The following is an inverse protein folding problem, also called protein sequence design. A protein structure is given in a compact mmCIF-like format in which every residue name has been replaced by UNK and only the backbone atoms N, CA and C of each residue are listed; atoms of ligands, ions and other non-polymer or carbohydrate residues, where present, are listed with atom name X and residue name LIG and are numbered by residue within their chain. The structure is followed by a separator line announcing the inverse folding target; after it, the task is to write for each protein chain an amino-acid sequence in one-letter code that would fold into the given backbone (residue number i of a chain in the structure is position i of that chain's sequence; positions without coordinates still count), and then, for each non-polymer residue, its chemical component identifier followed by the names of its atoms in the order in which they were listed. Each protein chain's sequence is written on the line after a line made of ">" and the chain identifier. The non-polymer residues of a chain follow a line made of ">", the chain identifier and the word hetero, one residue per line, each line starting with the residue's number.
data_IF_018615644758
#
_entry.id   IF_018615644758
#
_cell.length_a   1.000
_cell.length_b   1.000
_cell.length_c   1.000
_cell.angle_alpha   90.00
_cell.angle_beta   90.00
_cell.angle_gamma   90.00
#
_symmetry.space_group_name_H-M   'P 1'
#
loop_
_entity.id
_entity.type
_entity.pdbx_description
1 polymer ?
#
# COMPACT_ATOMS: atom_id res chain seq x y z
N UNK A 1 -13.79 4.42 21.05
CA UNK A 1 -13.41 3.68 20.91
C UNK A 1 -13.10 3.00 20.05
N UNK A 2 -11.90 2.01 19.17
CA UNK A 2 -11.32 1.48 17.98
C UNK A 2 -10.87 0.36 17.77
N UNK A 3 -12.01 -0.19 16.61
CA UNK A 3 -11.76 -1.72 16.64
C UNK A 3 -11.16 -1.78 15.11
N UNK A 4 -9.81 -2.77 15.49
CA UNK A 4 -9.19 -3.02 14.09
C UNK A 4 -9.47 -4.26 13.67
N UNK A 5 -9.52 -4.69 12.45
CA UNK A 5 -9.80 -5.97 11.64
C UNK A 5 -8.54 -6.45 10.82
N UNK A 6 -7.90 -7.48 11.16
CA UNK A 6 -6.32 -7.51 10.77
C UNK A 6 -6.67 -8.96 10.46
N UNK A 7 -5.87 -9.81 9.41
CA UNK A 7 -6.17 -10.86 8.89
C UNK A 7 -4.25 -11.71 8.91
N UNK A 8 -3.53 -12.85 8.89
CA UNK A 8 -2.33 -12.89 8.58
C UNK A 8 -2.22 -13.44 6.91
N UNK A 9 -3.17 -13.07 6.36
CA UNK A 9 -3.06 -13.58 4.84
C UNK A 9 -4.07 -12.56 4.25
N UNK A 10 -3.99 -12.68 2.76
CA UNK A 10 -4.87 -12.23 1.89
C UNK A 10 -6.31 -13.04 1.86
N UNK A 11 -7.08 -12.47 1.30
CA UNK A 11 -8.67 -13.13 0.80
C UNK A 11 -9.23 -14.11 1.83
N UNK A 12 -8.90 -13.61 3.51
CA UNK A 12 -9.58 -14.46 4.50
C UNK A 12 -10.84 -13.58 4.95
N UNK A 13 -11.43 -12.58 3.93
CA UNK A 13 -12.51 -12.08 4.05
C UNK A 13 -12.67 -10.68 4.91
N UNK A 14 -11.43 -10.10 5.36
CA UNK A 14 -11.09 -9.41 6.28
C UNK A 14 -11.94 -7.97 6.07
N UNK A 15 -12.41 -7.13 4.91
CA UNK A 15 -12.69 -6.22 3.82
C UNK A 15 -14.45 -6.70 4.58
N UNK A 16 -14.73 -7.93 3.75
CA UNK A 16 -16.00 -7.89 4.71
C UNK A 16 -16.29 -7.94 5.85
N UNK A 17 -16.09 -8.79 6.46
CA UNK A 17 -16.28 -8.70 8.27
C UNK A 17 -16.18 -6.82 8.72
N UNK A 18 -14.88 -5.91 8.05
CA UNK A 18 -14.97 -4.34 8.45
C UNK A 18 -16.26 -4.03 7.89
N UNK A 19 -16.86 -3.97 7.07
CA UNK A 19 -17.50 -3.24 6.31
C UNK A 19 -18.59 -3.86 6.81
N UNK A 20 -19.52 -4.85 6.96
CA UNK A 20 -20.75 -5.16 7.81
C UNK A 20 -20.94 -5.18 9.28
N UNK A 21 -19.64 -4.95 10.17
CA UNK A 21 -19.74 -4.44 11.24
C UNK A 21 -19.92 -3.03 10.75
N UNK A 22 -19.35 -2.03 10.50
CA UNK A 22 -19.28 -0.65 9.72
C UNK A 22 -21.08 -0.28 9.77
N UNK A 23 -21.79 -1.34 9.19
CA UNK A 23 -23.24 -0.82 8.25
C UNK A 23 -24.37 -1.17 9.40
N UNK A 24 -24.03 -2.51 10.21
CA UNK A 24 -24.29 -2.60 11.21
C UNK A 24 -24.38 -1.58 12.62
N UNK A 25 -23.53 -1.17 12.84
CA UNK A 25 -23.33 -0.20 14.41
C UNK A 25 -23.67 1.24 13.56
N UNK A 26 -23.48 1.67 12.31
CA UNK A 26 -24.14 2.62 11.35
C UNK A 26 -25.33 2.91 11.89
N UNK A 27 -26.53 2.10 11.96
CA UNK A 27 -27.47 1.75 12.31
C UNK A 27 -28.15 2.88 13.61
N UNK A 28 -27.16 2.76 14.67
CA UNK A 28 -27.32 2.93 16.25
C UNK A 28 -26.07 3.96 16.53
N UNK A 29 -25.25 4.27 15.88
CA UNK A 29 -24.35 5.23 16.25
C UNK A 29 -23.54 5.58 14.99
N UNK A 30 -22.76 6.84 14.93
CA UNK A 30 -21.57 7.31 14.41
C UNK A 30 -20.47 6.59 14.60
N UNK A 31 -20.35 5.62 13.22
CA UNK A 31 -18.79 4.74 12.61
C UNK A 31 -18.44 6.13 11.91
N UNK A 32 -16.90 6.11 12.07
CA UNK A 32 -15.64 6.76 11.08
C UNK A 32 -15.15 5.02 10.46
N UNK A 33 -15.50 4.83 9.29
CA UNK A 33 -14.37 3.34 8.55
C UNK A 33 -12.92 4.15 8.17
N UNK A 34 -12.08 3.60 8.20
CA UNK A 34 -10.91 3.65 7.46
C UNK A 34 -10.35 2.57 7.17
N UNK A 35 -10.01 2.75 5.80
CA UNK A 35 -9.63 1.49 4.93
C UNK A 35 -7.72 1.61 4.82
N UNK A 36 -7.21 0.22 5.73
CA UNK A 36 -5.99 0.59 5.47
C UNK A 36 -5.39 -0.46 4.84
N UNK A 37 -6.17 -1.45 4.21
CA UNK A 37 -5.39 -2.09 2.95
C UNK A 37 -5.24 -1.77 1.66
N UNK A 38 -3.42 -1.64 1.55
CA UNK A 38 -3.53 -0.96 0.33
C UNK A 38 -3.65 -1.84 -1.00
N UNK A 39 -3.30 -3.10 -0.61
CA UNK A 39 -3.48 -4.41 -1.56
C UNK A 39 -4.74 -4.84 -2.25
N UNK A 40 -5.77 -5.16 -1.81
CA UNK A 40 -7.03 -5.09 -1.91
C UNK A 40 -7.78 -6.18 -1.32
N UNK A 41 -9.54 -6.24 -1.03
CA UNK A 41 -10.61 -5.44 -1.87
C UNK A 41 -10.36 -3.83 -1.16
N UNK A 42 -10.76 -2.96 -1.73
CA UNK A 42 -11.03 -1.60 -0.96
C UNK A 42 -12.76 -2.16 -0.63
N UNK A 43 -12.92 -1.15 0.26
CA UNK A 43 -14.35 -0.80 1.15
C UNK A 43 -15.10 -0.41 0.42
N UNK A 44 -14.78 0.44 -0.34
CA UNK A 44 -15.50 2.09 -0.94
C UNK A 44 -16.58 1.16 -2.29
N UNK A 45 -16.40 -0.09 -2.94
CA UNK A 45 -17.42 -0.64 -3.57
C UNK A 45 -18.25 -0.85 -2.86
N UNK A 46 -18.67 -1.12 -2.02
CA UNK A 46 -19.70 -1.48 -0.64
C UNK A 46 -20.44 -0.39 -0.05
N UNK A 47 -19.39 0.82 0.99
CA UNK A 47 -19.85 1.53 1.31
C UNK A 47 -20.35 2.85 0.34
N UNK A 48 -19.65 3.21 -0.66
CA UNK A 48 -20.08 3.89 -2.17
C UNK A 48 -20.01 5.40 -1.45
N UNK A 49 -18.95 5.72 -0.92
CA UNK A 49 -19.35 7.24 0.19
C UNK A 49 -18.56 7.87 -0.85
N UNK A 50 -19.53 9.15 -0.88
CA UNK A 50 -19.01 10.07 -1.28
C UNK A 50 -17.66 10.52 -1.16
N UNK A 51 -16.56 11.13 -2.42
CA UNK A 51 -15.38 11.41 -2.06
C UNK A 51 -15.32 12.57 -2.60
N UNK A 52 -15.08 13.36 -1.07
CA UNK A 52 -14.91 14.92 -0.84
C UNK A 52 -13.94 15.48 -1.44
N UNK A 53 -12.86 15.10 -1.36
CA UNK A 53 -11.11 15.69 -1.56
C UNK A 53 -10.57 14.28 -1.93
N UNK A 54 -9.44 14.70 -2.58
CA UNK A 54 -8.33 13.55 -3.15
C UNK A 54 -7.10 14.37 -3.26
N UNK A 55 -5.88 13.67 -2.82
CA UNK A 55 -4.70 14.45 -3.36
C UNK A 55 -3.72 13.53 -3.76
N UNK A 56 -2.55 13.90 -4.55
CA UNK A 56 -1.42 12.88 -4.98
C UNK A 56 -1.01 12.82 -4.06
N UNK A 57 -0.23 11.76 -3.82
CA UNK A 57 0.46 11.12 -2.75
C UNK A 57 1.86 10.57 -3.83
N UNK A 58 3.14 10.83 -2.95
CA UNK A 58 4.24 9.94 -3.75
C UNK A 58 5.15 9.50 -3.09
N UNK A 59 5.75 8.95 -3.62
CA UNK A 59 6.94 7.55 -3.12
C UNK A 59 8.22 7.82 -3.85
N UNK A 60 9.50 8.00 -2.57
CA UNK A 60 10.49 8.22 -2.96
C UNK A 60 10.73 7.16 -4.23
N UNK A 61 11.58 7.18 -5.67
CA UNK A 61 11.98 6.55 -6.38
C UNK A 61 13.31 6.26 -6.28
N UNK A 62 14.21 5.53 -6.69
CA UNK A 62 15.85 5.58 -6.23
C UNK A 62 16.49 6.05 -7.98
N UNK A 63 17.12 6.78 -8.11
CA UNK A 63 17.70 7.02 -9.35
C UNK A 63 19.20 6.98 -9.34
N UNK A 64 19.85 6.68 -10.69
CA UNK A 64 21.40 6.13 -10.82
C UNK A 64 21.93 7.29 -11.41
N UNK A 65 22.83 7.67 -11.20
CA UNK A 65 23.70 8.61 -11.75
C UNK A 65 24.63 8.01 -11.88
N UNK A 66 24.31 7.47 -13.56
CA UNK A 66 25.06 7.04 -14.55
C UNK A 66 26.97 7.35 -14.44
N UNK A 67 27.08 8.27 -14.16
CA UNK A 67 28.55 9.07 -14.50
C UNK A 67 29.20 8.62 -13.59
N UNK A 68 28.58 8.27 -12.25
CA UNK A 68 29.05 7.82 -10.90
C UNK A 68 29.30 5.96 -10.42
N UNK A 69 28.45 5.71 -11.64
CA UNK A 69 27.82 3.78 -11.34
C UNK A 69 28.80 3.32 -11.96
N UNK A 70 29.66 2.53 -10.88
CA UNK A 70 30.96 1.25 -11.47
C UNK A 70 29.74 0.23 -11.27
N UNK A 71 28.86 -0.13 -11.41
CA UNK A 71 28.12 -1.39 -11.17
C UNK A 71 28.62 -2.36 -10.26
N UNK A 72 28.75 -2.02 -8.82
CA UNK A 72 29.36 -2.52 -7.59
C UNK A 72 28.33 -3.23 -6.88
N UNK A 73 26.85 -2.78 -6.76
CA UNK A 73 25.61 -3.47 -6.16
C UNK A 73 25.52 -3.46 -5.15
N UNK A 74 26.14 -2.20 -4.63
CA UNK A 74 25.85 -2.05 -3.00
C UNK A 74 24.63 -1.18 -2.68
N UNK A 75 23.77 -0.50 -3.63
CA UNK A 75 23.16 0.20 -3.76
C UNK A 75 21.65 -0.89 -3.21
N UNK A 76 21.83 -1.84 -4.39
CA UNK A 76 21.36 -3.31 -4.24
C UNK A 76 21.04 -3.96 -3.22
N UNK A 77 22.49 -3.83 -2.65
CA UNK A 77 22.34 -5.15 -1.06
C UNK A 77 21.75 -4.12 0.13
N UNK A 78 21.90 -2.70 -0.08
CA UNK A 78 20.87 -2.04 0.81
C UNK A 78 19.74 -1.69 0.66
N UNK A 79 19.16 -2.10 0.06
CA UNK A 79 17.49 -1.55 -0.35
C UNK A 79 16.56 -2.57 0.31
N UNK A 80 15.90 -2.35 1.35
CA UNK A 80 15.20 -2.81 2.06
C UNK A 80 14.36 -3.55 1.39
N UNK A 81 13.93 -3.12 0.20
CA UNK A 81 12.55 -3.04 -0.47
C UNK A 81 13.11 -3.78 -1.68
N UNK A 82 14.37 -3.89 -1.92
CA UNK A 82 15.03 -5.31 -2.95
C UNK A 82 14.28 -4.13 -4.52
N UNK A 83 14.13 -3.00 -4.29
CA UNK A 83 13.46 -2.31 -5.74
C UNK A 83 14.99 -2.09 -6.70
N UNK A 84 16.02 -2.49 -6.55
CA UNK A 84 17.31 -2.06 -6.96
C UNK A 84 18.00 -3.76 -7.71
N UNK A 85 18.29 -3.76 -8.88
CA UNK A 85 19.26 -4.81 -9.55
C UNK A 85 19.60 -4.26 -10.38
N UNK A 86 21.39 -5.24 -9.86
CA UNK A 86 22.13 -4.37 -11.07
C UNK A 86 23.22 -5.71 -11.34
N UNK A 87 22.95 -5.55 -12.89
CA UNK A 87 23.22 -7.06 -13.90
C UNK A 87 24.25 -6.66 -14.86
N UNK A 88 25.42 -6.79 -14.77
CA UNK A 88 26.47 -6.40 -15.87
C UNK A 88 26.79 -5.05 -15.46
N UNK A 89 26.39 -4.16 -16.44
CA UNK A 89 26.63 -2.74 -16.68
C UNK A 89 25.41 -2.24 -16.73
N UNK A 90 24.41 -2.35 -16.22
CA UNK A 90 22.87 -1.89 -15.61
C UNK A 90 22.78 -2.20 -14.49
N UNK A 91 22.35 -1.16 -14.55
CA UNK A 91 20.91 -0.51 -13.11
C UNK A 91 19.83 -1.03 -13.56
N UNK A 92 18.74 -1.86 -12.81
CA UNK A 92 17.44 -1.93 -12.82
C UNK A 92 16.33 -1.11 -11.70
N UNK A 93 15.68 -0.78 -11.90
CA UNK A 93 15.15 0.51 -11.05
C UNK A 93 13.65 -0.07 -11.07
N UNK A 94 12.68 -0.60 -9.94
CA UNK A 94 11.39 -1.36 -10.11
C UNK A 94 10.63 -0.64 -8.73
N UNK A 95 9.82 0.29 -9.41
CA UNK A 95 9.27 1.65 -9.09
C UNK A 95 7.97 1.18 -8.06
N UNK A 96 7.51 -0.26 -8.43
CA UNK A 96 6.10 -0.72 -7.71
C UNK A 96 6.77 -1.49 -6.58
N UNK A 97 7.72 -1.63 -6.12
CA UNK A 97 8.32 -2.81 -4.94
C UNK A 97 8.88 -1.59 -3.50
#
# INVERSE_FOLDING_TARGET
>A
MILSVASGKGGTGKTTVAVNLALSLGQSRQVQFLDCDVEEPNAHFFLKPQILKSQEVFIQIPEVIEDRCTYCGLCARVCAYKAIAVVKKAVLIFPEL
#
